data_IF_945598429321
#
_entry.id   IF_945598429321
#
_cell.length_a   1.000
_cell.length_b   1.000
_cell.length_c   1.000
_cell.angle_alpha   90.00
_cell.angle_beta   90.00
_cell.angle_gamma   90.00
#
_symmetry.space_group_name_H-M   'P 1'
#
loop_
_entity.id
_entity.type
_entity.pdbx_description
1 polymer ?
#
# COMPACT_ATOMS: atom_id res chain seq x y z
N UNK A 1 10.26 -15.69 1.39
CA UNK A 1 8.71 -16.53 1.88
C UNK A 1 8.74 -17.66 1.82
N UNK A 2 8.11 -17.72 0.58
CA UNK A 2 7.90 -19.61 0.67
C UNK A 2 8.75 -20.38 0.12
N UNK A 3 9.63 -20.00 0.24
CA UNK A 3 11.59 -20.97 -0.08
C UNK A 3 12.38 -20.52 1.12
N UNK A 4 11.86 -20.21 2.04
CA UNK A 4 12.18 -20.86 3.34
C UNK A 4 13.50 -19.34 3.42
N UNK A 5 13.22 -18.31 2.61
CA UNK A 5 14.07 -16.64 2.95
C UNK A 5 13.31 -15.57 3.36
N UNK A 6 13.84 -14.48 4.14
CA UNK A 6 13.55 -13.63 4.42
C UNK A 6 14.07 -12.85 3.35
N UNK A 7 12.59 -11.77 3.05
CA UNK A 7 12.69 -10.82 1.95
C UNK A 7 12.45 -9.57 2.68
N UNK A 8 13.16 -8.67 1.85
CA UNK A 8 12.17 -6.76 2.03
C UNK A 8 12.01 -6.32 1.30
N UNK A 9 11.43 -5.70 0.71
CA UNK A 9 10.72 -5.11 -0.25
C UNK A 9 9.99 -3.60 -0.13
N UNK A 10 10.91 -2.69 -0.75
CA UNK A 10 10.61 -1.25 -0.87
C UNK A 10 9.79 -0.82 -2.28
N UNK A 11 8.62 -0.09 -1.63
CA UNK A 11 8.00 0.79 -2.78
C UNK A 11 8.04 1.71 -2.60
N UNK A 12 8.66 2.56 -3.48
CA UNK A 12 9.12 3.72 -3.88
C UNK A 12 8.63 4.66 -5.19
N UNK A 13 7.25 5.19 -4.91
CA UNK A 13 6.64 5.48 -3.69
C UNK A 13 5.20 4.69 -3.92
N UNK A 14 4.11 4.87 -3.29
CA UNK A 14 3.05 4.37 -3.17
C UNK A 14 1.54 5.13 -3.40
N UNK A 15 1.83 6.46 -3.39
CA UNK A 15 1.49 7.63 -3.64
C UNK A 15 1.49 7.88 -4.92
N UNK A 16 2.15 7.41 -6.10
CA UNK A 16 2.08 7.60 -7.77
C UNK A 16 1.54 6.49 -8.01
N UNK A 17 1.50 5.35 -7.44
CA UNK A 17 0.85 3.85 -7.96
C UNK A 17 -0.77 3.90 -7.21
N UNK A 18 -0.97 4.86 -6.26
CA UNK A 18 -2.40 5.41 -6.00
C UNK A 18 -2.80 6.01 -7.30
N UNK A 19 -1.81 7.59 -7.76
CA UNK A 19 -2.34 8.36 -9.44
C UNK A 19 -2.80 7.83 -10.04
N UNK A 20 -1.89 6.82 -10.32
CA UNK A 20 -1.60 5.94 -11.84
C UNK A 20 -2.99 4.79 -12.01
N UNK A 21 -3.60 4.58 -10.62
CA UNK A 21 -4.49 3.65 -10.29
C UNK A 21 -5.71 4.11 -11.01
N UNK A 22 -5.78 6.04 -10.20
CA UNK A 22 -6.77 6.79 -10.38
C UNK A 22 -7.25 7.15 -12.00
N UNK A 23 -6.11 7.73 -12.79
CA UNK A 23 -6.32 7.96 -13.71
C UNK A 23 -7.11 6.62 -14.82
N UNK A 24 -6.16 5.81 -14.72
CA UNK A 24 -7.19 4.44 -15.52
C UNK A 24 -8.45 4.37 -14.63
N UNK A 25 -8.92 4.41 -13.91
CA UNK A 25 -10.27 4.52 -13.14
C UNK A 25 -11.02 5.59 -13.79
N UNK A 26 -10.66 6.76 -13.80
CA UNK A 26 -11.26 7.44 -14.88
C UNK A 26 -11.17 7.51 -15.99
N UNK A 27 -10.35 7.03 -16.52
CA UNK A 27 -10.34 6.93 -18.19
C UNK A 27 -11.28 5.48 -18.68
N UNK A 28 -11.57 4.59 -17.75
CA UNK A 28 -12.63 3.75 -17.76
C UNK A 28 -13.87 4.35 -17.28
N UNK A 29 -14.57 5.45 -16.85
CA UNK A 29 -15.34 5.97 -16.14
C UNK A 29 -16.13 5.40 -15.01
N UNK A 30 -15.25 5.07 -14.35
CA UNK A 30 -15.45 4.50 -12.84
C UNK A 30 -15.73 5.91 -12.18
N UNK A 31 -16.80 5.64 -11.25
CA UNK A 31 -17.19 6.42 -10.45
C UNK A 31 -16.25 7.19 -9.46
N UNK A 32 -16.08 8.43 -9.32
CA UNK A 32 -14.81 8.96 -8.69
C UNK A 32 -15.30 8.96 -6.91
N UNK A 33 -14.85 9.22 -5.74
CA UNK A 33 -15.11 9.46 -4.85
C UNK A 33 -14.07 10.42 -4.03
N UNK A 34 -13.71 10.54 -2.88
CA UNK A 34 -12.78 11.32 -2.12
C UNK A 34 -11.37 11.93 -2.93
N UNK A 35 -10.63 12.69 -3.26
CA UNK A 35 -9.74 13.16 -4.15
C UNK A 35 -9.86 12.68 -5.35
N UNK A 36 -10.87 12.49 -5.88
CA UNK A 36 -11.27 11.75 -7.70
C UNK A 36 -10.82 10.15 -6.90
N UNK A 37 -10.35 9.94 -7.02
CA UNK A 37 -9.78 8.12 -6.03
C UNK A 37 -11.28 7.56 -6.47
N UNK A 38 -10.96 6.12 -6.87
CA UNK A 38 -12.08 4.89 -6.84
C UNK A 38 -12.17 4.51 -5.53
N UNK A 39 -13.37 3.99 -5.41
CA UNK A 39 -14.14 3.43 -4.62
C UNK A 39 -13.60 2.51 -3.68
N UNK A 40 -12.49 1.92 -4.68
CA UNK A 40 -11.54 0.48 -3.76
C UNK A 40 -9.83 0.52 -4.18
N UNK A 41 -9.62 2.39 -4.06
CA UNK A 41 -8.36 2.59 -3.59
C UNK A 41 -7.75 1.77 -2.27
N UNK A 42 -8.42 1.41 -1.31
CA UNK A 42 -7.97 1.42 0.00
C UNK A 42 -7.55 -0.17 -0.37
N UNK A 43 -7.96 -0.92 -1.17
CA UNK A 43 -8.11 -1.76 -1.46
C UNK A 43 -7.00 -2.91 -2.30
N UNK A 44 -6.65 -1.45 -3.00
CA UNK A 44 -5.57 -1.93 -4.02
C UNK A 44 -4.20 -1.81 -3.44
N UNK A 45 -3.75 -1.05 -2.02
CA UNK A 45 -3.13 -0.89 -1.05
C UNK A 45 -3.10 -2.36 -0.07
N UNK A 46 -4.18 -2.49 0.84
CA UNK A 46 -4.28 -3.40 1.43
C UNK A 46 -4.06 -5.01 1.29
N UNK A 47 -4.84 -5.22 -0.01
CA UNK A 47 -3.97 -6.46 -0.81
C UNK A 47 -2.38 -6.95 -1.04
N UNK A 48 -1.88 -5.71 -1.23
CA UNK A 48 -0.42 -5.85 -1.56
C UNK A 48 0.26 -5.69 -0.27
N UNK A 49 -0.11 -4.76 0.85
CA UNK A 49 0.87 -5.00 2.20
C UNK A 49 0.45 -6.14 2.89
N UNK A 50 -0.87 -6.83 2.70
CA UNK A 50 -1.43 -7.24 3.52
C UNK A 50 -0.76 -9.14 3.19
N UNK A 51 -0.16 -9.31 2.06
CA UNK A 51 0.95 -9.95 1.35
C UNK A 51 2.05 -10.14 2.36
N UNK A 52 2.91 -9.36 2.77
CA UNK A 52 4.28 -9.20 3.87
C UNK A 52 3.71 -9.59 5.21
N UNK A 53 4.25 -10.79 5.19
CA UNK A 53 4.10 -11.49 6.30
C UNK A 53 5.08 -12.04 7.22
N UNK A 54 5.40 -12.85 8.17
CA UNK A 54 6.21 -14.03 8.59
C UNK A 54 5.10 -15.40 7.94
N UNK A 55 5.71 -16.11 7.68
CA UNK A 55 4.79 -17.39 7.83
C UNK A 55 5.29 -18.28 8.88
N UNK A 56 4.34 -19.32 9.57
CA UNK A 56 4.63 -19.95 10.59
C UNK A 56 5.52 -21.47 10.34
N UNK A 57 5.89 -22.02 11.30
CA UNK A 57 6.86 -23.07 11.30
C UNK A 57 6.12 -23.72 10.34
N UNK A 58 5.42 -24.19 10.41
CA UNK A 58 4.92 -25.33 9.21
C UNK A 58 4.90 -24.46 7.92
N UNK A 59 5.10 -23.83 7.14
CA UNK A 59 5.18 -23.20 6.25
C UNK A 59 6.75 -22.65 6.11
N UNK A 60 8.00 -23.25 6.79
CA UNK A 60 9.06 -22.76 6.67
C UNK A 60 9.78 -21.50 7.29
N UNK A 61 9.08 -21.03 7.71
CA UNK A 61 9.36 -19.72 8.94
C UNK A 61 9.90 -18.36 7.20
N UNK A 62 10.14 -18.37 6.80
CA UNK A 62 10.31 -17.30 5.44
C UNK A 62 9.44 -15.99 5.75
N UNK A 63 9.96 -14.81 5.31
CA UNK A 63 9.29 -13.27 5.75
C UNK A 63 9.53 -13.05 4.14
N UNK A 64 8.36 -11.65 4.29
CA UNK A 64 8.77 -10.55 3.61
C UNK A 64 8.18 -9.29 4.18
N UNK A 65 8.85 -8.37 4.35
CA UNK A 65 9.34 -7.03 4.93
C UNK A 65 9.02 -6.22 4.24
N UNK A 66 7.79 -5.35 4.77
CA UNK A 66 7.43 -4.06 3.26
C UNK A 66 7.54 -2.79 3.93
N UNK A 67 8.57 -2.06 3.21
CA UNK A 67 9.03 -0.30 3.41
C UNK A 67 7.74 0.03 2.52
N UNK A 68 6.42 0.41 2.75
CA UNK A 68 5.70 1.38 1.47
C UNK A 68 6.48 2.76 1.86
N UNK A 69 6.71 3.42 0.93
CA UNK A 69 6.96 4.98 0.94
C UNK A 69 5.33 5.67 0.39
N UNK A 70 5.04 6.98 1.51
CA UNK A 70 3.90 7.62 0.81
C UNK A 70 4.34 8.89 0.76
N UNK A 71 4.65 9.78 -0.23
CA UNK A 71 5.07 11.07 -0.22
C UNK A 71 3.68 12.03 0.74
N UNK A 72 3.81 12.75 1.50
CA UNK A 72 3.28 13.98 1.65
C UNK A 72 3.03 15.15 1.50
N UNK A 73 1.90 16.09 0.76
CA UNK A 73 2.40 17.16 0.49
C UNK A 73 2.07 18.06 1.31
N UNK A 74 2.72 19.14 1.41
CA UNK A 74 3.25 20.14 2.56
C UNK A 74 3.15 19.45 3.95
N UNK A 75 3.30 18.33 4.08
CA UNK A 75 3.56 17.57 5.67
C UNK A 75 1.83 17.02 5.98
N UNK A 76 1.37 17.59 4.94
CA UNK A 76 -0.14 17.18 5.15
C UNK A 76 -0.49 15.35 5.47
N UNK A 77 -0.67 14.58 6.37
CA UNK A 77 -0.45 13.54 6.64
C UNK A 77 -2.67 13.36 6.75
N UNK A 78 -3.45 14.02 6.77
CA UNK A 78 -4.72 13.55 6.73
C UNK A 78 -5.30 13.60 5.41
N UNK A 79 -4.61 13.74 4.31
CA UNK A 79 -5.41 13.42 3.28
C UNK A 79 -5.32 11.94 3.34
N UNK A 80 -6.55 11.48 1.67
CA UNK A 80 -6.77 10.21 1.48
C UNK A 80 -6.00 8.78 1.69
N UNK A 81 -4.95 9.05 0.86
CA UNK A 81 -3.88 8.07 0.62
C UNK A 81 -2.67 7.65 1.86
N UNK A 82 -2.53 8.76 2.48
CA UNK A 82 -1.79 8.78 3.72
C UNK A 82 -2.46 8.31 5.13
N UNK A 83 -3.52 8.67 4.93
CA UNK A 83 -4.79 7.95 6.38
C UNK A 83 -4.78 6.56 5.55
N UNK A 84 -5.13 5.94 4.77
CA UNK A 84 -4.95 5.15 3.97
C UNK A 84 -4.14 4.00 4.35
N UNK A 85 -2.81 4.09 3.78
CA UNK A 85 -1.48 3.60 3.99
C UNK A 85 -1.25 3.45 5.88
N UNK A 86 -1.60 4.33 6.50
CA UNK A 86 -1.23 4.55 8.04
C UNK A 86 -2.01 3.48 8.36
N UNK A 87 -3.12 3.08 8.00
CA UNK A 87 -4.30 2.21 8.79
C UNK A 87 -4.17 0.94 8.59
N UNK A 88 -3.31 0.51 7.37
CA UNK A 88 -2.87 -0.70 6.72
C UNK A 88 -1.63 -1.39 7.18
N UNK A 89 -0.50 -0.40 8.08
CA UNK A 89 0.51 -0.70 8.08
C UNK A 89 0.91 -0.55 9.83
N UNK A 90 1.69 -1.67 10.11
CA UNK A 90 1.95 -2.24 11.36
C UNK A 90 2.61 -0.98 12.45
N UNK A 91 2.63 0.50 11.33
CA UNK A 91 3.74 1.70 12.19
C UNK A 91 4.29 2.81 10.96
N UNK A 92 4.69 3.97 11.30
CA UNK A 92 5.30 4.60 10.65
C UNK A 92 6.22 5.12 11.33
N UNK A 93 7.48 5.58 10.27
CA UNK A 93 8.25 6.43 10.63
C UNK A 93 8.46 8.29 9.66
N UNK A 94 8.15 9.07 10.66
CA UNK A 94 7.94 10.55 10.50
C UNK A 94 9.28 11.26 9.64
#
# INVERSE_FOLDING_TARGET
MYHERHILIIYDDTSKQAQAYRQMCLLLRRPPGREAYPGDVFYLHSRLLERAAKLSSQLGEGSMTALPIVETQSGDVSAYIPTNVISITDGQIF
#
